data_IF_392577276708
#
_entry.id   IF_392577276708
#
_cell.length_a   1.000
_cell.length_b   1.000
_cell.length_c   1.000
_cell.angle_alpha   90.00
_cell.angle_beta   90.00
_cell.angle_gamma   90.00
#
_symmetry.space_group_name_H-M   'P 1'
#
loop_
_entity.id
_entity.type
_entity.pdbx_description
1 polymer ?
#
# COMPACT_ATOMS: atom_id res chain seq x y z
N UNK A 1 25.81 15.09 76.73
CA UNK A 1 24.48 14.65 76.89
C UNK A 1 24.79 14.52 74.96
N UNK A 2 24.64 13.07 74.78
CA UNK A 2 25.39 13.08 72.76
C UNK A 2 23.64 13.34 72.58
N UNK A 3 24.18 14.14 71.53
CA UNK A 3 22.87 14.46 70.10
C UNK A 3 23.41 13.56 68.87
N UNK A 4 22.77 12.51 68.89
CA UNK A 4 23.00 11.45 67.19
C UNK A 4 22.30 12.37 66.10
N UNK A 5 23.50 11.97 65.16
CA UNK A 5 23.68 12.60 63.81
C UNK A 5 22.21 11.70 63.40
N UNK A 6 21.33 12.72 62.54
CA UNK A 6 20.01 12.15 61.52
C UNK A 6 20.83 11.50 60.17
N UNK A 7 20.58 10.15 60.17
CA UNK A 7 21.30 9.35 59.38
C UNK A 7 19.46 9.49 57.90
N UNK A 8 19.78 10.43 56.99
CA UNK A 8 19.00 10.64 55.93
C UNK A 8 18.85 8.96 55.24
N UNK A 9 17.33 8.37 55.25
CA UNK A 9 17.46 7.41 54.36
C UNK A 9 17.14 7.58 52.88
N UNK A 10 18.48 7.22 52.18
CA UNK A 10 18.64 6.84 50.97
C UNK A 10 16.72 5.61 50.47
N UNK A 11 16.24 6.55 49.65
CA UNK A 11 14.79 5.66 49.04
C UNK A 11 15.52 5.07 47.64
N UNK A 12 15.47 3.82 47.67
CA UNK A 12 15.64 3.22 46.78
C UNK A 12 14.55 3.47 45.69
N UNK A 13 14.53 3.80 44.52
CA UNK A 13 13.64 3.99 43.50
C UNK A 13 13.73 3.09 42.81
N UNK A 14 12.48 2.23 42.97
CA UNK A 14 12.11 0.45 42.19
C UNK A 14 11.83 1.20 40.41
N UNK A 15 12.40 0.52 39.75
CA UNK A 15 12.10 0.70 38.73
C UNK A 15 10.56 0.40 38.05
N UNK A 16 9.60 1.06 38.39
CA UNK A 16 8.07 0.34 37.67
C UNK A 16 7.52 0.97 36.56
N UNK A 17 8.79 0.36 35.50
CA UNK A 17 8.43 0.49 33.98
C UNK A 17 7.59 -0.10 33.61
N UNK A 18 6.12 0.56 33.80
CA UNK A 18 5.17 -0.33 33.44
C UNK A 18 5.46 -0.41 31.42
N UNK A 19 5.64 -1.41 31.05
CA UNK A 19 5.59 -1.95 29.76
C UNK A 19 4.05 -1.59 28.88
N UNK A 20 3.74 -1.00 28.79
CA UNK A 20 2.41 -1.06 27.93
C UNK A 20 2.91 -1.04 26.07
N UNK A 21 2.50 -2.40 25.95
CA UNK A 21 3.05 -2.70 24.44
C UNK A 21 2.95 -1.87 23.46
N UNK A 22 3.31 -0.84 23.28
CA UNK A 22 3.33 0.44 21.89
C UNK A 22 2.77 -0.23 21.24
N UNK A 23 1.81 -0.83 20.82
CA UNK A 23 0.97 -0.75 19.70
C UNK A 23 1.25 0.06 18.65
N UNK A 24 2.52 0.33 18.15
CA UNK A 24 2.59 0.99 16.91
C UNK A 24 1.91 0.55 15.78
N UNK A 25 0.24 1.50 15.79
CA UNK A 25 -0.32 1.61 14.56
C UNK A 25 0.73 1.70 13.54
N UNK A 26 1.39 0.76 12.82
CA UNK A 26 2.08 1.35 11.95
C UNK A 26 0.85 2.42 11.01
N UNK A 27 0.94 3.40 10.84
CA UNK A 27 0.92 4.32 10.26
C UNK A 27 1.51 4.20 8.68
N UNK A 28 0.67 3.24 7.86
CA UNK A 28 1.27 3.22 6.87
C UNK A 28 1.89 4.58 6.00
N UNK A 29 3.19 4.75 6.12
CA UNK A 29 3.51 5.87 5.35
C UNK A 29 3.77 5.68 4.27
N UNK A 30 3.29 6.30 2.94
CA UNK A 30 3.68 6.29 1.64
C UNK A 30 4.86 6.02 1.26
N UNK A 31 5.30 4.66 1.06
CA UNK A 31 6.56 4.48 0.94
C UNK A 31 6.79 4.06 -0.56
N UNK A 32 7.66 3.73 -1.01
CA UNK A 32 7.93 2.89 -2.32
C UNK A 32 8.49 1.99 -1.54
N UNK A 33 8.41 0.81 -2.49
CA UNK A 33 8.48 -0.90 -2.67
C UNK A 33 10.00 -0.90 -2.58
N UNK A 34 10.18 -1.73 -1.11
CA UNK A 34 11.84 -2.27 -1.48
C UNK A 34 11.94 -3.52 -2.70
N UNK A 35 13.53 -3.80 -2.68
CA UNK A 35 13.41 -5.16 -3.62
C UNK A 35 13.12 -6.48 -3.84
N UNK A 36 12.70 -6.68 -1.86
CA UNK A 36 11.94 -7.38 -1.24
C UNK A 36 10.71 -7.70 -1.85
N UNK A 37 10.17 -6.80 -1.07
CA UNK A 37 8.66 -6.23 -1.54
C UNK A 37 8.66 -6.64 -3.02
N UNK A 38 9.15 -5.94 -3.84
CA UNK A 38 9.01 -5.84 -5.09
C UNK A 38 9.29 -7.77 -5.68
N UNK A 39 9.98 -8.47 -5.41
CA UNK A 39 10.20 -9.76 -5.72
C UNK A 39 9.07 -10.41 -5.35
N UNK A 40 8.38 -10.20 -4.02
CA UNK A 40 7.43 -11.26 -3.66
C UNK A 40 5.67 -10.41 -3.91
N UNK A 41 5.75 -9.18 -4.19
CA UNK A 41 4.48 -8.71 -4.35
C UNK A 41 4.02 -8.39 -5.63
N UNK A 42 5.01 -8.17 -6.63
CA UNK A 42 4.81 -8.03 -7.64
C UNK A 42 4.76 -9.57 -8.85
N UNK A 43 5.57 -10.81 -8.24
CA UNK A 43 5.63 -11.77 -8.96
C UNK A 43 4.16 -12.29 -9.32
N UNK A 44 2.98 -12.41 -8.81
CA UNK A 44 1.69 -13.16 -8.59
C UNK A 44 1.35 -11.87 -9.85
N UNK A 45 1.49 -10.44 -9.89
CA UNK A 45 0.74 -9.31 -10.55
C UNK A 45 1.31 -9.66 -11.73
N UNK A 46 2.70 -10.12 -12.24
CA UNK A 46 3.52 -10.03 -13.35
C UNK A 46 2.85 -11.48 -14.23
N UNK A 47 2.69 -12.87 -13.48
CA UNK A 47 2.13 -13.90 -13.79
C UNK A 47 0.52 -13.88 -14.24
N UNK A 48 -0.34 -12.49 -13.82
CA UNK A 48 -1.57 -12.69 -14.16
C UNK A 48 -1.39 -11.61 -15.90
N UNK A 49 -0.07 -11.29 -15.92
CA UNK A 49 0.47 -10.14 -17.40
C UNK A 49 0.27 -9.00 -16.90
N UNK A 50 0.56 -8.45 -15.97
CA UNK A 50 1.14 -7.43 -15.62
C UNK A 50 2.34 -7.02 -16.11
N UNK A 51 3.07 -6.14 -16.45
CA UNK A 51 4.38 -5.63 -17.13
C UNK A 51 4.68 -4.91 -16.20
N UNK A 52 5.82 -4.44 -16.05
CA UNK A 52 6.55 -3.09 -16.02
C UNK A 52 6.57 -2.20 -17.00
N UNK A 53 6.77 -0.42 -16.96
CA UNK A 53 6.66 0.36 -17.51
C UNK A 53 8.07 0.50 -18.06
N UNK A 54 8.38 0.80 -19.41
CA UNK A 54 9.93 1.24 -19.41
C UNK A 54 10.26 2.54 -19.08
N UNK A 55 11.50 2.66 -18.00
CA UNK A 55 11.84 4.16 -17.99
C UNK A 55 10.72 4.80 -17.37
N UNK A 56 10.14 3.80 -16.35
CA UNK A 56 9.03 4.64 -15.49
C UNK A 56 8.84 3.93 -14.31
N UNK A 57 8.65 3.69 -12.94
CA UNK A 57 8.46 2.74 -12.11
C UNK A 57 6.96 2.84 -11.39
N UNK A 58 6.43 2.10 -12.90
CA UNK A 58 4.97 1.88 -12.86
C UNK A 58 4.50 -0.16 -13.32
N UNK A 59 3.47 -0.15 -13.02
CA UNK A 59 3.15 -1.58 -13.50
C UNK A 59 2.04 -1.29 -14.55
N UNK A 60 1.44 -2.03 -15.98
CA UNK A 60 0.62 -1.69 -16.87
C UNK A 60 -0.05 -3.05 -17.54
N UNK A 61 -0.83 -3.31 -17.48
CA UNK A 61 -1.78 -4.24 -18.06
C UNK A 61 -3.06 -3.70 -19.35
N UNK A 62 -3.34 -4.74 -20.13
CA UNK A 62 -4.70 -4.24 -21.00
C UNK A 62 -5.37 -5.28 -20.96
N UNK A 63 -6.77 -4.89 -20.62
CA UNK A 63 -8.22 -5.92 -20.41
C UNK A 63 -8.96 -5.80 -21.60
N UNK A 64 -9.23 -6.55 -22.35
CA UNK A 64 -10.23 -7.05 -23.38
C UNK A 64 -11.58 -7.55 -23.05
N UNK A 65 -12.60 -6.91 -23.74
CA UNK A 65 -13.94 -7.36 -23.15
C UNK A 65 -14.83 -7.39 -24.16
N UNK A 66 -16.00 -8.22 -23.86
CA UNK A 66 -16.73 -8.47 -24.94
C UNK A 66 -17.40 -7.09 -25.99
N UNK A 67 -17.43 -6.25 -25.05
CA UNK A 67 -18.05 -4.96 -25.59
C UNK A 67 -18.09 -3.75 -24.23
N UNK A 68 -18.40 -2.44 -25.05
CA UNK A 68 -18.27 -1.44 -24.05
C UNK A 68 -19.03 -1.46 -23.04
N UNK A 69 -19.99 -2.36 -22.62
CA UNK A 69 -21.07 -2.31 -21.55
C UNK A 69 -20.09 -3.27 -20.46
N UNK A 70 -19.29 -3.93 -20.93
CA UNK A 70 -18.79 -4.59 -19.85
C UNK A 70 -17.44 -4.09 -19.37
N UNK A 71 -16.53 -3.06 -20.20
CA UNK A 71 -15.79 -2.75 -20.25
C UNK A 71 -15.89 -1.56 -19.02
N UNK A 72 -16.90 -0.53 -19.50
CA UNK A 72 -17.30 0.22 -18.38
C UNK A 72 -17.91 0.18 -16.63
N UNK A 73 -18.83 -1.05 -16.83
CA UNK A 73 -18.58 -1.57 -16.15
C UNK A 73 -17.47 -2.28 -14.97
N UNK A 74 -16.79 -2.87 -15.47
CA UNK A 74 -15.69 -3.14 -15.28
C UNK A 74 -14.70 -2.13 -14.24
N UNK A 75 -14.06 -0.35 -15.18
CA UNK A 75 -13.72 0.55 -15.01
C UNK A 75 -14.38 1.31 -13.83
N UNK A 76 -16.63 1.25 -13.36
CA UNK A 76 -17.14 1.41 -12.45
C UNK A 76 -16.52 1.35 -11.09
N UNK A 77 -16.58 0.27 -11.42
CA UNK A 77 -16.24 -0.85 -9.81
C UNK A 77 -14.38 -0.61 -9.77
N UNK A 78 -13.68 -0.10 -10.54
CA UNK A 78 -12.38 0.17 -10.16
C UNK A 78 -12.12 1.97 -9.86
N UNK A 79 -13.21 2.44 -10.28
CA UNK A 79 -13.60 3.92 -9.44
C UNK A 79 -13.65 3.96 -8.19
N UNK A 80 -14.56 3.49 -7.96
CA UNK A 80 -15.18 3.62 -6.66
C UNK A 80 -14.40 2.66 -5.34
N UNK A 81 -13.69 1.52 -5.54
CA UNK A 81 -12.52 1.08 -4.89
C UNK A 81 -11.33 2.52 -4.92
N UNK A 82 -11.01 3.42 -6.41
CA UNK A 82 -10.11 4.00 -6.30
C UNK A 82 -10.37 5.49 -5.42
N UNK A 83 -11.43 5.75 -5.25
CA UNK A 83 -12.18 6.69 -4.73
C UNK A 83 -11.63 6.16 -2.90
N UNK A 84 -12.24 5.32 -2.51
CA UNK A 84 -12.03 4.68 -0.96
C UNK A 84 -10.34 4.39 -0.96
N UNK A 85 -9.75 4.15 -1.79
CA UNK A 85 -8.24 4.14 -1.35
C UNK A 85 -7.75 5.43 -1.29
N UNK A 86 -8.00 6.47 -1.92
CA UNK A 86 -7.44 7.78 -2.43
C UNK A 86 -6.14 7.67 -3.18
N UNK A 87 -6.54 6.49 -4.11
CA UNK A 87 -5.63 5.84 -5.01
C UNK A 87 -6.03 5.70 -6.42
N UNK A 88 -5.88 6.80 -7.63
CA UNK A 88 -6.10 6.72 -8.75
C UNK A 88 -5.53 5.59 -9.88
N UNK A 89 -6.03 4.96 -10.88
CA UNK A 89 -5.39 4.31 -11.95
C UNK A 89 -4.95 5.48 -12.90
N UNK A 90 -4.00 5.74 -13.93
CA UNK A 90 -3.97 6.26 -15.02
C UNK A 90 -4.59 4.95 -16.00
N UNK A 91 -5.52 5.27 -16.88
CA UNK A 91 -5.77 4.50 -17.91
C UNK A 91 -6.53 5.04 -19.45
N UNK A 92 -6.42 4.63 -20.11
CA UNK A 92 -7.09 5.11 -21.28
C UNK A 92 -7.92 3.63 -21.84
N UNK A 93 -9.05 4.12 -22.08
CA UNK A 93 -10.16 2.97 -22.83
C UNK A 93 -10.58 3.34 -24.95
N UNK A 94 -10.85 2.45 -25.05
CA UNK A 94 -11.69 2.40 -26.46
C UNK A 94 -12.30 1.15 -26.55
N UNK A 95 -13.90 1.55 -26.83
CA UNK A 95 -14.64 0.53 -26.71
C UNK A 95 -14.49 -0.21 -25.54
N UNK A 96 -14.11 -1.44 -26.39
CA UNK A 96 -13.97 -3.51 -25.47
C UNK A 96 -12.63 -3.22 -24.43
N UNK A 97 -11.97 -2.13 -25.14
CA UNK A 97 -10.35 -2.13 -24.84
C UNK A 97 -10.29 -1.41 -23.24
N UNK A 98 -9.43 -1.77 -22.14
CA UNK A 98 -8.86 -0.78 -20.69
C UNK A 98 -7.53 -1.03 -20.82
N UNK A 99 -6.48 -0.30 -21.34
CA UNK A 99 -5.29 0.10 -20.63
C UNK A 99 -4.98 1.09 -19.38
N UNK A 100 -4.37 -0.25 -18.08
CA UNK A 100 -4.25 0.59 -17.31
C UNK A 100 -2.60 0.69 -16.74
N UNK A 101 -2.49 1.55 -16.17
CA UNK A 101 -1.13 2.19 -15.50
C UNK A 101 -0.95 2.83 -14.23
N UNK A 102 -0.40 1.63 -13.43
CA UNK A 102 -0.46 2.09 -12.04
C UNK A 102 0.94 2.49 -11.04
N UNK A 103 1.27 3.59 -10.47
CA UNK A 103 2.36 4.47 -9.70
C UNK A 103 1.55 5.21 -8.92
N UNK A 104 2.08 5.38 -7.93
CA UNK A 104 2.29 6.35 -6.91
C UNK A 104 2.82 7.60 -6.85
N UNK A 105 2.41 8.73 -7.54
CA UNK A 105 3.05 10.14 -7.81
C UNK A 105 3.82 10.40 -6.15
N UNK A 106 3.23 10.55 -5.55
CA UNK A 106 3.77 11.68 -4.29
C UNK A 106 5.04 10.42 -3.13
N UNK A 107 5.12 8.84 -4.38
CA UNK A 107 6.45 8.85 -3.86
C UNK A 107 7.28 8.52 -5.04
N UNK A 108 7.30 8.21 -6.01
CA UNK A 108 7.50 8.90 -7.21
C UNK A 108 8.00 7.26 -7.65
N UNK A 109 6.96 6.74 -7.46
CA UNK A 109 6.81 4.99 -7.89
C UNK A 109 5.73 3.86 -7.27
N UNK A 110 6.40 2.95 -7.43
CA UNK A 110 5.36 1.51 -6.99
C UNK A 110 5.21 1.88 -5.92
N UNK A 111 4.10 1.87 -5.25
CA UNK A 111 3.83 1.57 -3.46
C UNK A 111 2.89 0.19 -3.19
N UNK A 112 2.77 -0.16 -1.62
CA UNK A 112 1.91 -1.06 -1.81
C UNK A 112 0.11 -0.47 -1.57
N UNK A 113 -0.28 1.15 -2.70
CA UNK A 113 -1.19 1.19 -3.18
C UNK A 113 -2.02 0.43 -4.27
N UNK A 114 -0.39 0.90 -5.09
CA UNK A 114 -0.72 0.03 -6.34
C UNK A 114 -1.17 -1.48 -6.46
N UNK A 115 -0.15 -2.18 -5.87
CA UNK A 115 0.03 -3.56 -5.52
C UNK A 115 -1.93 -3.97 -5.29
N UNK A 116 -2.08 -2.92 -3.91
CA UNK A 116 -3.88 -3.69 -3.42
C UNK A 116 -4.78 -2.56 -5.08
N UNK A 117 -4.27 -1.99 -5.45
CA UNK A 117 -5.61 -1.88 -6.34
C UNK A 117 -5.25 -2.43 -7.60
N UNK A 118 -4.32 -3.43 -8.44
CA UNK A 118 -3.80 -4.31 -8.95
C UNK A 118 -4.70 -5.86 -8.89
N UNK A 119 -4.59 -5.68 -7.39
CA UNK A 119 -5.02 -6.94 -7.30
C UNK A 119 -6.66 -7.28 -7.02
N UNK A 120 -7.09 -5.52 -6.89
CA UNK A 120 -8.99 -5.48 -6.98
C UNK A 120 -9.23 -5.50 -8.12
N UNK A 121 -8.74 -4.82 -8.92
CA UNK A 121 -8.44 -4.55 -10.71
C UNK A 121 -8.65 -6.75 -11.26
N UNK A 122 -8.00 -7.20 -10.55
CA UNK A 122 -7.65 -8.09 -11.33
C UNK A 122 -9.24 -9.53 -10.58
N UNK A 123 -8.90 -9.20 -9.57
CA UNK A 123 -10.91 -9.67 -9.09
C UNK A 123 -12.00 -9.33 -9.57
N UNK A 124 -12.06 -8.01 -10.37
CA UNK A 124 -13.24 -7.48 -10.44
C UNK A 124 -12.97 -7.77 -12.39
N UNK A 125 -12.16 -8.44 -13.33
CA UNK A 125 -12.49 -8.98 -14.62
C UNK A 125 -13.46 -10.14 -14.17
N UNK A 126 -14.61 -10.08 -14.92
CA UNK A 126 -15.57 -10.70 -14.99
C UNK A 126 -15.92 -11.37 -16.56
#
# INVERSE_FOLDING_TARGET
MLFLLSIRRVRVISPHIIQIPFRWKMCSAKMKLSEEERSSKLSPLLSAGWSMVENRDAIYKEFLFKDFNQAFGFMTRIAMQAEKMDHHPEWFNVYNKVQITLSSHDVSGLSNRDVRLANFIEKSVE
#
